data_IF_887890068742
#
_entry.id   IF_887890068742
#
_cell.length_a   1.000
_cell.length_b   1.000
_cell.length_c   1.000
_cell.angle_alpha   90.00
_cell.angle_beta   90.00
_cell.angle_gamma   90.00
#
_symmetry.space_group_name_H-M   'P 1'
#
loop_
_entity.id
_entity.type
_entity.pdbx_description
1 polymer ?
#
# COMPACT_ATOMS: atom_id res chain seq x y z
N UNK A 1 9.59 4.79 5.25
CA UNK A 1 9.01 4.90 6.60
C UNK A 1 9.82 5.33 7.00
N UNK A 2 10.91 5.96 7.25
CA UNK A 2 10.95 6.74 8.59
C UNK A 2 10.55 8.67 7.82
N UNK A 3 10.76 9.44 6.82
CA UNK A 3 9.40 10.02 6.52
C UNK A 3 8.17 10.47 6.82
N UNK A 4 7.51 9.21 6.15
CA UNK A 4 5.86 9.01 7.22
C UNK A 4 6.13 8.46 8.66
N UNK A 5 6.92 8.48 9.47
CA UNK A 5 6.67 8.08 10.97
C UNK A 5 7.26 10.14 11.11
N UNK A 6 8.42 10.24 10.77
CA UNK A 6 8.87 11.75 11.46
C UNK A 6 7.71 12.73 10.91
N UNK A 7 6.12 12.38 10.07
CA UNK A 7 5.46 13.13 9.57
C UNK A 7 4.51 13.30 10.36
N UNK A 8 3.73 12.23 10.68
CA UNK A 8 2.94 11.44 11.06
C UNK A 8 2.67 10.66 12.23
N UNK A 9 3.74 10.35 12.40
CA UNK A 9 4.14 10.07 13.98
C UNK A 9 4.15 8.11 13.73
N UNK A 10 3.31 7.57 14.62
CA UNK A 10 3.64 6.11 14.02
C UNK A 10 1.88 5.61 14.24
N UNK A 11 1.70 5.78 13.05
CA UNK A 11 0.56 5.42 12.10
C UNK A 11 0.38 4.39 11.07
N UNK A 12 -0.93 3.23 11.04
CA UNK A 12 -0.80 2.33 10.53
C UNK A 12 -0.36 2.65 8.93
N UNK A 13 0.74 1.29 8.05
CA UNK A 13 0.96 1.46 7.23
C UNK A 13 -0.01 0.38 6.40
N UNK A 14 -0.48 0.75 5.37
CA UNK A 14 -0.92 -0.07 4.14
C UNK A 14 0.35 -0.28 3.35
N UNK A 15 1.27 -1.79 3.35
CA UNK A 15 2.03 -1.59 1.99
C UNK A 15 0.91 -2.34 0.97
N UNK A 16 2.05 -1.74 -0.57
CA UNK A 16 1.16 -1.95 -1.71
C UNK A 16 1.07 -3.46 -1.87
N UNK A 17 -0.40 -4.34 -2.06
CA UNK A 17 -0.09 -5.83 -2.34
C UNK A 17 0.28 -6.04 -3.69
N UNK A 18 -0.13 -5.56 -4.51
CA UNK A 18 0.50 -5.28 -6.03
C UNK A 18 1.90 -5.32 -6.24
N UNK A 19 2.80 -4.70 -5.37
CA UNK A 19 3.82 -4.45 -5.32
C UNK A 19 4.39 -5.58 -4.58
N UNK A 20 4.13 -5.88 -3.47
CA UNK A 20 4.21 -7.09 -2.91
C UNK A 20 4.58 -8.08 -3.75
N UNK A 21 2.87 -8.39 -4.35
CA UNK A 21 2.54 -9.97 -4.99
C UNK A 21 3.99 -9.70 -6.54
N UNK A 22 4.24 -8.63 -6.79
CA UNK A 22 5.35 -8.53 -8.10
C UNK A 22 7.00 -8.91 -7.70
N UNK A 23 7.07 -8.29 -6.28
CA UNK A 23 8.21 -8.82 -5.50
C UNK A 23 8.50 -9.72 -5.63
N UNK A 24 7.60 -10.65 -5.09
CA UNK A 24 7.44 -12.17 -4.74
C UNK A 24 7.80 -13.45 -6.16
N UNK A 25 6.86 -12.62 -6.96
CA UNK A 25 6.87 -13.82 -8.30
C UNK A 25 8.39 -13.35 -9.22
N UNK A 26 8.98 -12.39 -9.15
CA UNK A 26 9.74 -11.61 -9.49
C UNK A 26 11.24 -12.68 -9.46
N UNK A 27 11.06 -13.57 -8.43
CA UNK A 27 12.15 -14.65 -7.84
C UNK A 27 11.61 -15.72 -8.35
N UNK A 28 10.82 -16.22 -9.23
CA UNK A 28 9.89 -17.60 -10.02
C UNK A 28 10.41 -17.17 -11.32
N UNK A 29 10.52 -18.43 -11.98
CA UNK A 29 10.81 -18.64 -13.07
C UNK A 29 9.44 -18.16 -13.90
N UNK A 30 9.74 -17.70 -15.11
CA UNK A 30 8.31 -17.01 -15.78
C UNK A 30 7.44 -18.09 -16.43
N UNK A 31 7.63 -19.27 -16.30
CA UNK A 31 7.15 -20.32 -16.41
C UNK A 31 5.24 -20.43 -15.57
N UNK A 32 6.12 -20.37 -14.38
CA UNK A 32 5.16 -20.37 -12.53
C UNK A 32 4.79 -18.87 -12.18
N UNK A 33 5.17 -17.40 -12.81
CA UNK A 33 4.66 -16.16 -11.99
C UNK A 33 3.21 -16.44 -12.68
N UNK A 34 2.78 -16.91 -13.26
CA UNK A 34 0.88 -16.41 -13.99
C UNK A 34 0.11 -17.08 -12.67
N UNK A 35 0.26 -18.80 -12.51
CA UNK A 35 0.03 -19.70 -11.21
C UNK A 35 0.70 -18.78 -9.78
N UNK A 36 1.74 -18.07 -9.83
CA UNK A 36 1.49 -17.59 -8.14
C UNK A 36 1.14 -16.69 -8.12
N UNK A 37 0.85 -15.76 -9.33
CA UNK A 37 0.13 -14.32 -9.10
C UNK A 37 -1.12 -14.22 -9.06
N UNK A 38 -2.00 -15.29 -9.64
CA UNK A 38 -3.33 -15.86 -8.97
C UNK A 38 -3.18 -15.94 -7.69
N UNK A 39 -2.78 -17.25 -7.41
CA UNK A 39 -2.89 -17.75 -5.46
C UNK A 39 -2.49 -16.49 -4.68
N UNK A 40 -1.54 -15.95 -4.73
CA UNK A 40 -1.03 -14.86 -4.64
C UNK A 40 -2.56 -13.42 -4.22
N UNK A 41 -2.87 -13.20 -5.01
CA UNK A 41 -4.03 -12.38 -5.42
C UNK A 41 -5.68 -12.98 -4.77
N UNK A 42 -5.38 -14.59 -4.74
CA UNK A 42 -6.34 -15.32 -4.12
C UNK A 42 -6.60 -15.03 -2.55
N UNK A 43 -5.34 -15.17 -1.78
CA UNK A 43 -5.33 -15.43 -0.02
C UNK A 43 -5.61 -13.76 0.05
N UNK A 44 -4.89 -12.71 -0.82
CA UNK A 44 -5.04 -11.30 -0.57
C UNK A 44 -6.92 -11.13 -0.24
N UNK A 45 -7.30 -11.66 -1.65
CA UNK A 45 -8.85 -11.29 -1.35
C UNK A 45 -10.23 -12.12 -0.40
N UNK A 46 -8.99 -12.16 1.19
CA UNK A 46 -10.13 -13.21 2.07
C UNK A 46 -10.15 -11.94 2.59
N UNK A 47 -11.76 -11.99 3.17
CA UNK A 47 -12.27 -10.64 3.77
C UNK A 47 -11.75 -10.19 5.04
N UNK A 48 -11.39 -11.49 5.69
CA UNK A 48 -10.84 -11.49 6.85
C UNK A 48 -9.31 -11.67 6.89
N UNK A 49 -9.02 -10.34 8.07
CA UNK A 49 -7.75 -10.58 8.73
C UNK A 49 -6.81 -12.36 8.91
N UNK A 50 -7.76 -12.63 9.75
CA UNK A 50 -7.21 -14.32 10.08
C UNK A 50 -7.11 -14.99 8.80
N UNK A 51 -8.03 -14.95 7.59
CA UNK A 51 -8.06 -15.81 6.84
C UNK A 51 -6.72 -15.45 5.89
N UNK A 52 -7.14 -14.30 5.24
CA UNK A 52 -6.10 -13.38 4.39
C UNK A 52 -4.51 -14.64 5.53
N UNK A 53 -4.35 -13.99 6.29
CA UNK A 53 -3.09 -14.32 7.04
C UNK A 53 -2.65 -15.72 7.22
N UNK A 54 -3.69 -16.19 7.41
CA UNK A 54 -3.29 -17.95 7.20
C UNK A 54 -3.63 -18.49 5.68
N UNK A 55 -3.70 -17.69 4.61
CA UNK A 55 -3.71 -18.21 3.71
C UNK A 55 -2.24 -18.00 3.14
N UNK A 56 -2.13 -16.84 3.23
CA UNK A 56 -0.45 -15.99 3.04
C UNK A 56 0.26 -17.11 3.73
N UNK A 57 0.44 -17.35 5.06
CA UNK A 57 1.45 -18.12 5.57
C UNK A 57 1.58 -19.45 5.21
N UNK A 58 0.43 -19.63 4.74
CA UNK A 58 0.38 -21.39 3.72
C UNK A 58 1.45 -21.27 2.23
N UNK A 59 1.25 -20.10 2.08
CA UNK A 59 2.14 -19.92 0.66
C UNK A 59 3.18 -19.42 0.61
N UNK A 60 3.70 -19.19 1.94
CA UNK A 60 5.15 -18.77 2.44
C UNK A 60 5.30 -20.09 2.74
N UNK A 61 5.21 -21.48 3.24
CA UNK A 61 5.92 -22.52 3.39
C UNK A 61 5.71 -23.51 2.25
N UNK A 62 4.62 -23.00 1.00
CA UNK A 62 4.91 -23.69 -0.15
C UNK A 62 6.05 -23.09 -0.84
N UNK A 63 5.90 -22.20 -1.07
CA UNK A 63 7.51 -20.66 -1.62
C UNK A 63 8.78 -21.46 -1.29
N UNK A 64 8.83 -21.89 0.24
CA UNK A 64 10.00 -22.36 0.93
C UNK A 64 10.79 -23.53 -0.17
N UNK A 65 9.97 -24.42 -0.39
CA UNK A 65 10.14 -25.80 -1.15
C UNK A 65 10.39 -25.08 -2.82
N UNK A 66 10.02 -24.12 -3.58
CA UNK A 66 10.30 -23.38 -4.69
C UNK A 66 11.50 -22.35 -4.84
N UNK A 67 11.57 -21.83 -4.12
CA UNK A 67 12.34 -20.47 -3.81
C UNK A 67 12.47 -19.98 -2.57
N UNK A 68 13.44 -19.99 -1.85
CA UNK A 68 13.71 -19.36 -0.71
C UNK A 68 13.32 -17.85 -0.47
N UNK A 69 14.00 -16.88 -1.60
CA UNK A 69 13.72 -15.92 -1.91
C UNK A 69 12.45 -15.36 -2.10
N UNK A 70 11.81 -15.86 -2.59
CA UNK A 70 10.17 -15.68 -2.54
C UNK A 70 9.40 -15.77 -1.67
N UNK A 71 10.02 -16.69 -0.63
CA UNK A 71 9.52 -17.11 0.07
C UNK A 71 9.54 -15.46 1.14
N UNK A 72 10.67 -15.07 1.50
CA UNK A 72 11.33 -14.29 2.49
C UNK A 72 10.51 -13.03 2.01
N UNK A 73 10.69 -12.99 0.61
CA UNK A 73 9.70 -11.56 0.29
C UNK A 73 8.96 -11.38 0.59
N UNK A 74 7.64 -12.47 0.63
CA UNK A 74 6.92 -13.08 1.18
C UNK A 74 6.48 -12.19 2.50
N UNK A 75 7.17 -13.26 3.40
CA UNK A 75 7.11 -13.04 4.85
C UNK A 75 7.48 -11.51 5.72
N UNK A 76 8.59 -11.13 4.47
CA UNK A 76 9.00 -9.36 4.70
C UNK A 76 8.04 -8.22 4.37
N UNK A 77 7.31 -8.11 5.73
CA UNK A 77 6.40 -6.89 6.06
C UNK A 77 5.23 -7.20 5.30
N UNK A 78 4.54 -8.67 5.77
CA UNK A 78 3.11 -9.44 5.31
C UNK A 78 2.27 -8.83 5.99
N UNK A 79 1.93 -8.32 7.33
CA UNK A 79 0.94 -8.10 8.18
C UNK A 79 0.90 -6.45 7.82
N UNK A 80 2.13 -5.86 6.86
CA UNK A 80 1.90 -4.45 6.29
C UNK A 80 0.80 -4.70 5.51
N UNK A 81 0.54 -5.55 4.52
CA UNK A 81 0.12 -5.86 3.75
C UNK A 81 -1.01 -5.95 3.66
N UNK A 82 -1.84 -6.51 4.69
CA UNK A 82 -2.79 -6.70 5.71
C UNK A 82 -3.68 -5.96 6.49
N UNK A 83 -3.22 -4.22 6.25
CA UNK A 83 -3.52 -3.21 7.39
C UNK A 83 -4.96 -3.28 7.24
N UNK A 84 -5.10 -2.98 6.63
CA UNK A 84 -6.37 -2.12 5.60
C UNK A 84 -7.73 -4.13 6.62
N UNK A 85 -7.33 -5.22 6.50
CA UNK A 85 -7.76 -5.95 6.96
C UNK A 85 -7.96 -6.03 8.66
N UNK A 86 -6.82 -5.90 8.91
CA UNK A 86 -6.29 -5.56 10.85
C UNK A 86 -7.59 -4.72 11.38
N UNK A 87 -7.85 -3.31 10.09
CA UNK A 87 -8.50 -2.56 10.86
C UNK A 87 -10.00 -2.52 10.47
N UNK A 88 -10.19 -3.85 9.68
CA UNK A 88 -11.91 -4.48 9.42
C UNK A 88 -12.46 -3.58 8.37
N UNK A 89 -11.85 -2.50 7.11
CA UNK A 89 -11.90 -2.21 6.54
C UNK A 89 -11.69 -2.37 5.16
N UNK A 90 -10.92 -3.66 4.87
CA UNK A 90 -11.27 -4.55 3.41
C UNK A 90 -12.52 -4.06 2.43
N UNK A 91 -13.21 -4.78 3.04
CA UNK A 91 -14.03 -5.18 2.20
C UNK A 91 -14.69 -3.89 1.38
N UNK A 92 -15.03 -2.52 1.98
CA UNK A 92 -15.28 -1.37 1.49
C UNK A 92 -14.47 -0.18 0.92
N UNK A 93 -13.01 -0.65 1.30
CA UNK A 93 -12.40 0.44 0.76
C UNK A 93 -10.95 -0.07 0.19
N UNK A 94 -10.84 -1.44 0.36
CA UNK A 94 -9.04 -2.37 -0.31
C UNK A 94 -9.63 -2.00 -1.88
N UNK A 95 -10.73 -1.73 -2.73
CA UNK A 95 -10.56 -1.51 -4.33
C UNK A 95 -9.75 -0.09 -4.17
N UNK A 96 -9.59 0.68 -3.15
CA UNK A 96 -9.09 1.86 -3.57
C UNK A 96 -7.65 1.86 -2.47
N UNK A 97 -7.39 1.27 -1.86
CA UNK A 97 -6.02 1.51 -0.45
C UNK A 97 -5.65 -0.14 -0.70
N UNK A 98 -5.88 -0.68 -1.33
CA UNK A 98 -5.01 -2.25 -1.03
C UNK A 98 -3.27 -1.82 -1.98
N UNK A 99 -4.12 -0.96 -3.03
CA UNK A 99 -2.36 -0.64 -3.89
C UNK A 99 -2.24 1.10 -3.90
N UNK A 100 -1.23 1.62 -4.21
CA UNK A 100 -0.47 2.38 -4.48
C UNK A 100 -0.84 3.55 -5.87
N UNK A 101 -1.84 2.27 -6.81
CA UNK A 101 -2.14 3.43 -7.85
C UNK A 101 -2.97 4.52 -7.34
N UNK A 102 -3.46 5.09 -6.32
CA UNK A 102 -4.03 6.61 -6.59
C UNK A 102 -2.64 7.76 -6.29
N UNK A 103 -1.50 7.34 -5.80
CA UNK A 103 -0.41 8.32 -5.70
C UNK A 103 0.46 8.07 -6.50
N UNK A 104 0.28 6.88 -7.32
CA UNK A 104 1.04 7.06 -8.74
C UNK A 104 0.35 7.72 -9.54
N UNK A 105 -0.90 7.70 -10.23
CA UNK A 105 -1.90 8.47 -10.92
C UNK A 105 -1.62 10.19 -10.37
N UNK A 106 -1.31 10.43 -8.99
CA UNK A 106 -0.86 11.78 -8.96
C UNK A 106 0.68 12.26 -9.22
N UNK A 107 1.28 11.08 -9.18
CA UNK A 107 2.58 11.21 -9.59
C UNK A 107 2.93 11.57 -10.42
N UNK A 108 2.42 10.55 -11.60
CA UNK A 108 2.32 10.45 -13.08
C UNK A 108 2.05 11.92 -13.77
N UNK A 109 0.66 12.46 -13.13
CA UNK A 109 0.35 13.81 -13.25
C UNK A 109 1.42 14.94 -13.12
N UNK A 110 1.86 15.11 -11.92
CA UNK A 110 3.17 15.51 -11.49
C UNK A 110 4.13 15.09 -12.40
N UNK A 111 4.89 14.89 -12.94
CA UNK A 111 5.71 14.52 -13.59
C UNK A 111 5.46 14.99 -15.25
N UNK A 112 4.52 14.88 -15.59
CA UNK A 112 3.69 15.36 -16.90
C UNK A 112 3.74 16.56 -16.67
N UNK A 113 3.99 17.69 -16.01
CA UNK A 113 3.43 18.78 -15.69
C UNK A 113 5.27 19.35 -15.54
N UNK A 114 6.16 18.53 -14.76
CA UNK A 114 7.75 19.33 -14.45
C UNK A 114 8.72 18.43 -15.18
N UNK A 115 8.03 17.51 -16.12
CA UNK A 115 9.23 16.85 -16.72
C UNK A 115 10.11 17.73 -17.65
N UNK A 116 9.71 18.79 -18.03
CA UNK A 116 10.16 19.41 -19.05
C UNK A 116 11.47 20.77 -18.39
N UNK A 117 11.31 20.69 -16.63
CA UNK A 117 12.17 21.19 -16.30
C UNK A 117 13.44 20.51 -15.68
N UNK A 118 14.44 19.82 -16.68
CA UNK A 118 15.76 19.35 -16.39
C UNK A 118 16.66 20.10 -15.23
N UNK A 119 16.64 21.08 -14.86
CA UNK A 119 17.43 21.64 -13.76
C UNK A 119 16.74 22.35 -13.18
N UNK A 120 16.42 21.97 -11.01
CA UNK A 120 15.95 22.53 -10.64
C UNK A 120 16.80 23.16 -9.65
N UNK A 121 16.68 24.24 -9.63
CA UNK A 121 18.24 25.16 -8.52
C UNK A 121 18.65 24.94 -7.13
N UNK A 122 17.10 24.86 -6.91
CA UNK A 122 17.14 25.11 -5.22
C UNK A 122 15.45 24.44 -4.77
N UNK A 123 15.22 24.07 -3.41
CA UNK A 123 14.53 22.96 -2.85
C UNK A 123 13.22 23.95 -3.19
N UNK A 124 13.27 25.38 -2.68
CA UNK A 124 12.38 25.81 -3.04
C UNK A 124 11.49 26.44 -4.41
N UNK A 125 12.49 26.32 -4.89
CA UNK A 125 11.65 26.38 -6.51
C UNK A 125 11.25 24.82 -7.12
N UNK A 126 11.49 23.79 -6.56
CA UNK A 126 10.83 22.51 -6.63
C UNK A 126 9.36 22.49 -5.82
N UNK A 127 9.14 22.37 -4.46
CA UNK A 127 8.38 22.87 -3.61
C UNK A 127 7.32 23.84 -4.46
N UNK A 128 7.74 24.68 -4.51
CA UNK A 128 6.65 25.62 -5.43
C UNK A 128 5.79 25.40 -6.75
N UNK A 129 7.01 24.38 -7.57
CA UNK A 129 6.39 24.05 -9.04
C UNK A 129 5.72 22.58 -8.61
N UNK A 130 6.00 22.02 -7.38
CA UNK A 130 5.46 21.09 -7.08
C UNK A 130 3.48 21.07 -6.66
N UNK A 131 3.65 22.06 -5.67
CA UNK A 131 2.48 22.76 -5.41
C UNK A 131 1.55 23.72 -5.92
N UNK A 132 2.29 24.26 -6.78
CA UNK A 132 1.55 25.04 -8.25
C UNK A 132 0.72 23.68 -8.96
N UNK A 133 1.82 22.68 -9.52
CA UNK A 133 1.11 21.79 -10.28
C UNK A 133 -0.15 20.95 -9.35
N UNK A 134 0.16 20.37 -8.47
CA UNK A 134 -0.77 19.89 -7.35
C UNK A 134 -2.26 20.45 -7.34
N UNK A 135 -2.18 21.98 -7.12
CA UNK A 135 -3.23 23.01 -6.98
C UNK A 135 -4.13 22.70 -8.04
N UNK A 136 -3.51 22.83 -9.27
CA UNK A 136 -3.83 22.92 -10.62
C UNK A 136 -4.42 21.63 -11.17
N UNK A 137 -4.50 20.67 -10.52
CA UNK A 137 -4.58 19.26 -10.56
C UNK A 137 -6.10 18.83 -9.82
N UNK A 138 -6.17 19.46 -8.85
CA UNK A 138 -7.50 19.57 -7.57
C UNK A 138 -8.39 19.32 -7.90
N UNK A 139 -8.72 19.86 -8.97
CA UNK A 139 -10.34 20.18 -9.58
C UNK A 139 -10.22 18.94 -10.84
N UNK A 140 -9.30 17.85 -11.34
CA UNK A 140 -9.72 16.88 -11.67
C UNK A 140 -9.58 15.81 -10.38
N UNK A 141 -9.30 15.69 -9.29
CA UNK A 141 -9.12 14.56 -8.68
C UNK A 141 -10.65 14.10 -8.50
N UNK A 142 -10.60 12.36 -8.72
CA UNK A 142 -12.38 12.07 -8.55
C UNK A 142 -11.96 11.51 -7.06
N UNK A 143 -13.42 11.57 -6.84
CA UNK A 143 -13.83 10.27 -5.73
C UNK A 143 -13.13 9.28 -5.65
N UNK A 144 -12.76 9.03 -4.52
CA UNK A 144 -12.05 7.35 -4.41
C UNK A 144 -13.39 6.92 -4.56
N UNK A 145 -13.00 4.76 -5.03
CA UNK A 145 -13.91 3.95 -5.09
C UNK A 145 -14.25 3.93 -3.29
N UNK A 146 -15.37 3.53 -2.69
CA UNK A 146 -15.77 3.64 -1.27
C UNK A 146 -15.67 4.54 -0.38
N UNK A 147 -15.76 5.98 -1.17
CA UNK A 147 -15.49 7.13 -0.20
C UNK A 147 -16.47 7.23 0.46
N UNK A 148 -17.95 6.66 0.39
CA UNK A 148 -18.94 6.84 1.25
C UNK A 148 -18.52 6.21 2.66
N UNK A 149 -17.29 5.24 3.03
CA UNK A 149 -16.89 4.58 3.62
C UNK A 149 -15.76 4.72 4.61
N UNK A 150 -15.33 5.97 3.87
CA UNK A 150 -13.91 7.01 4.45
C UNK A 150 -14.31 7.02 6.43
N UNK A 151 -15.52 7.58 6.82
CA UNK A 151 -15.67 7.39 8.00
C UNK A 151 -15.22 6.46 9.08
N UNK A 152 -15.81 5.36 8.25
CA UNK A 152 -15.44 3.62 9.26
C UNK A 152 -13.47 3.72 9.32
N UNK A 153 -12.94 4.14 8.28
CA UNK A 153 -11.30 4.44 8.29
C UNK A 153 -11.10 5.16 9.29
N UNK A 154 -11.54 6.44 9.19
CA UNK A 154 -11.54 7.12 10.10
C UNK A 154 -11.92 6.48 11.74
N UNK A 155 -12.74 6.12 12.03
CA UNK A 155 -12.82 5.52 13.34
C UNK A 155 -11.82 4.50 13.98
N UNK A 156 -11.26 3.51 12.58
CA UNK A 156 -10.66 2.62 12.89
C UNK A 156 -9.14 3.35 13.37
N UNK A 157 -8.83 4.36 12.31
CA UNK A 157 -7.63 5.15 13.02
C UNK A 157 -7.46 5.75 14.46
N UNK A 158 -8.84 6.39 14.76
CA UNK A 158 -8.66 6.61 15.73
C UNK A 158 -8.91 5.27 17.23
N UNK A 159 -9.48 4.54 16.83
CA UNK A 159 -9.06 3.29 17.95
C UNK A 159 -8.15 2.88 18.10
N UNK A 160 -7.38 2.80 16.66
CA UNK A 160 -5.77 1.95 16.77
C UNK A 160 -4.75 3.13 17.18
N UNK A 161 -4.99 4.54 17.34
CA UNK A 161 -4.33 5.19 17.99
C UNK A 161 -4.43 5.60 19.53
N UNK A 162 -5.68 4.89 20.29
CA UNK A 162 -6.50 4.97 21.93
C UNK A 162 -5.68 3.61 21.97
N UNK A 163 -4.87 2.84 21.53
CA UNK A 163 -5.14 1.33 22.06
C UNK A 163 -3.67 1.78 22.08
N UNK A 164 -2.79 2.57 21.50
CA UNK A 164 -1.52 2.90 21.72
C UNK A 164 -1.00 3.68 22.74
N UNK A 165 -1.65 4.46 23.03
CA UNK A 165 -1.22 5.80 24.18
C UNK A 165 -2.13 4.77 25.57
N UNK A 166 -2.38 4.02 25.56
CA UNK A 166 -2.97 3.03 26.67
C UNK A 166 -1.42 1.91 27.28
N UNK A 167 -0.97 1.73 26.12
CA UNK A 167 0.19 0.34 26.29
C UNK A 167 1.57 0.94 26.84
N UNK A 168 1.27 2.53 26.17
CA UNK A 168 2.95 3.21 26.67
C UNK A 168 3.13 3.75 28.15
N UNK A 169 1.64 3.57 29.10
CA UNK A 169 1.94 4.24 30.29
C UNK A 169 1.23 3.26 31.13
#
# INVERSE_FOLDING_TARGET
RAAVRDVFGDVPVQRCQWHKRENVVSYLTLADQPAWRRRLQAAYAHASYADAKRALQRLVRELRLVNESAAASLEEGLDETLTLHRLNVFPELGVSFKTTNLIESVMARLEARTHRVTRWRTSDQKLRWCASALWAMERQFRRVKGCKHLPLLQQALRTHASTFTHAAA
#
